data_IF_613986520002
#
_entry.id   IF_613986520002
#
_cell.length_a   1.000
_cell.length_b   1.000
_cell.length_c   1.000
_cell.angle_alpha   90.00
_cell.angle_beta   90.00
_cell.angle_gamma   90.00
#
_symmetry.space_group_name_H-M   'P 1'
#
loop_
_entity.id
_entity.type
_entity.pdbx_description
1 polymer ?
#
# COMPACT_ATOMS: atom_id res chain seq x y z
N UNK A 1 7.18 -20.80 18.23
CA UNK A 1 5.99 -20.09 18.34
C UNK A 1 5.99 -19.14 17.19
N UNK A 2 5.61 -18.97 15.72
CA UNK A 2 5.23 -17.87 15.24
C UNK A 2 3.94 -18.19 14.89
N UNK A 3 3.47 -19.45 14.36
CA UNK A 3 2.65 -19.90 14.17
C UNK A 3 1.15 -20.21 14.91
N UNK A 4 1.42 -20.03 16.28
CA UNK A 4 0.18 -19.46 17.30
C UNK A 4 -0.09 -18.12 17.26
N UNK A 5 1.16 -17.54 17.04
CA UNK A 5 0.38 -15.64 17.21
C UNK A 5 -0.63 -15.79 16.28
N UNK A 6 -0.29 -15.91 14.48
CA UNK A 6 -0.67 -16.00 13.61
C UNK A 6 -2.38 -16.49 13.48
N UNK A 7 -2.88 -17.22 14.30
CA UNK A 7 -3.77 -18.08 14.68
C UNK A 7 -4.50 -17.41 15.84
N UNK A 8 -4.54 -16.72 16.61
CA UNK A 8 -5.01 -15.85 17.59
C UNK A 8 -4.99 -14.50 16.91
N UNK A 9 -4.47 -14.17 15.99
CA UNK A 9 -4.63 -12.88 15.46
C UNK A 9 -5.34 -13.47 14.46
N UNK A 10 -6.00 -14.04 13.37
CA UNK A 10 -6.58 -14.28 12.33
C UNK A 10 -8.09 -14.60 12.98
N UNK A 11 -8.15 -15.49 14.43
CA UNK A 11 -9.61 -15.57 14.41
C UNK A 11 -10.39 -14.52 14.63
N UNK A 12 -9.32 -13.36 15.70
CA UNK A 12 -10.15 -11.95 16.20
C UNK A 12 -10.35 -11.16 15.21
N UNK A 13 -9.18 -11.27 13.64
CA UNK A 13 -9.55 -10.54 12.57
C UNK A 13 -11.15 -10.89 11.88
N UNK A 14 -11.11 -12.42 11.81
CA UNK A 14 -12.35 -12.52 11.12
C UNK A 14 -13.69 -12.83 12.06
N UNK A 15 -13.58 -11.89 13.05
CA UNK A 15 -14.41 -11.89 13.67
C UNK A 15 -15.23 -10.09 13.46
N UNK A 16 -14.17 -9.68 13.37
CA UNK A 16 -14.44 -7.94 13.11
C UNK A 16 -14.90 -8.07 11.41
N UNK A 17 -14.18 -9.03 10.30
CA UNK A 17 -14.59 -8.98 8.92
C UNK A 17 -15.58 -9.66 8.76
N UNK A 18 -16.05 -10.42 9.50
CA UNK A 18 -17.58 -10.99 9.35
C UNK A 18 -18.85 -9.76 9.66
N UNK A 19 -18.83 -8.80 10.63
CA UNK A 19 -19.51 -7.53 11.20
C UNK A 19 -19.46 -6.30 9.77
N UNK A 20 -17.87 -6.41 9.70
CA UNK A 20 -17.97 -5.10 8.29
C UNK A 20 -18.37 -5.39 7.07
N UNK A 21 -18.94 -6.70 6.64
CA UNK A 21 -19.18 -6.86 5.17
C UNK A 21 -20.11 -6.29 4.59
N UNK A 22 -21.09 -5.67 5.34
CA UNK A 22 -22.35 -4.89 4.66
C UNK A 22 -22.16 -3.38 4.27
N UNK A 23 -20.98 -2.65 5.20
CA UNK A 23 -20.86 -1.44 4.58
C UNK A 23 -19.64 -0.90 3.58
N UNK A 24 -18.78 -1.84 2.98
CA UNK A 24 -17.43 -1.43 2.68
C UNK A 24 -17.43 -1.47 0.90
N UNK A 25 -18.34 -2.08 0.44
CA UNK A 25 -18.55 -2.23 -1.17
C UNK A 25 -18.24 -0.91 -1.81
N UNK A 26 -18.82 0.39 -1.11
CA UNK A 26 -19.09 1.59 -1.67
C UNK A 26 -17.57 2.27 -2.08
N UNK A 27 -16.39 2.25 -0.93
CA UNK A 27 -15.29 2.72 -0.77
C UNK A 27 -14.21 2.94 -1.86
N UNK A 28 -14.83 1.74 -2.79
CA UNK A 28 -13.40 2.27 -3.96
C UNK A 28 -13.13 3.41 -4.26
N UNK A 29 -12.61 4.00 -3.56
CA UNK A 29 -11.68 5.76 -3.70
C UNK A 29 -11.62 6.28 -5.46
N UNK A 30 -12.67 6.02 -5.77
CA UNK A 30 -12.42 6.98 -7.18
C UNK A 30 -11.51 8.07 -7.35
N UNK A 31 -10.26 8.43 -7.58
CA UNK A 31 -9.66 9.67 -7.76
C UNK A 31 -10.56 10.63 -8.25
N UNK A 32 -10.69 10.51 -9.24
CA UNK A 32 -11.91 11.51 -10.60
C UNK A 32 -12.84 11.71 -9.81
N UNK A 33 -12.20 13.17 -9.63
CA UNK A 33 -12.84 14.67 -9.11
C UNK A 33 -13.05 14.55 -7.45
N UNK A 34 -11.94 13.80 -6.75
CA UNK A 34 -11.42 14.03 -5.33
C UNK A 34 -11.09 15.52 -5.60
N UNK A 35 -11.45 15.90 -4.39
CA UNK A 35 -10.81 17.68 -3.87
C UNK A 35 -9.13 17.07 -3.65
N UNK A 36 -8.31 17.75 -3.77
CA UNK A 36 -7.26 17.83 -3.04
C UNK A 36 -7.26 18.63 -1.67
N UNK A 37 -7.21 18.09 -0.56
CA UNK A 37 -7.67 18.99 0.96
C UNK A 37 -6.42 19.48 1.19
N UNK A 38 -5.19 19.00 0.76
CA UNK A 38 -3.41 19.59 1.07
C UNK A 38 -2.97 19.82 0.32
N UNK A 39 -1.69 20.41 0.68
CA UNK A 39 -0.16 20.23 0.61
C UNK A 39 0.58 19.74 0.89
N UNK A 40 1.52 19.10 0.71
CA UNK A 40 2.95 18.87 1.56
C UNK A 40 4.54 18.94 0.91
N UNK A 41 5.37 19.13 1.63
CA UNK A 41 6.71 19.11 0.83
C UNK A 41 6.82 17.60 1.09
N UNK A 42 7.68 17.31 0.14
CA UNK A 42 8.21 16.09 -0.47
C UNK A 42 9.73 16.16 0.48
N UNK A 43 10.30 15.50 0.76
CA UNK A 43 11.79 15.55 1.60
C UNK A 43 12.08 13.99 0.75
N UNK A 44 13.25 13.99 0.36
CA UNK A 44 14.25 12.68 0.28
C UNK A 44 15.56 12.84 0.60
N UNK A 45 16.60 11.93 1.50
CA UNK A 45 17.43 12.62 2.28
C UNK A 45 17.62 13.89 2.81
N UNK A 46 16.46 14.11 3.39
CA UNK A 46 16.75 15.68 3.71
C UNK A 46 16.50 16.60 2.76
N UNK A 47 16.12 16.78 1.40
CA UNK A 47 16.55 18.12 0.85
C UNK A 47 14.83 17.55 -0.11
N UNK A 48 14.06 18.97 0.00
CA UNK A 48 13.17 19.20 -0.34
C UNK A 48 12.86 18.92 -2.01
N UNK A 49 12.65 18.25 -2.39
CA UNK A 49 12.23 17.64 -4.00
C UNK A 49 11.20 17.64 -4.87
N UNK A 50 10.16 18.05 -3.82
CA UNK A 50 8.74 18.71 -4.82
C UNK A 50 7.76 18.92 -3.51
N UNK A 51 6.20 18.65 -4.12
CA UNK A 51 5.30 19.04 -3.05
C UNK A 51 3.99 17.83 -3.47
N UNK A 52 3.47 18.17 -2.50
CA UNK A 52 2.53 16.21 -2.35
C UNK A 52 1.20 16.53 -2.31
N UNK A 53 0.25 16.35 -2.84
CA UNK A 53 -1.04 16.75 -2.56
C UNK A 53 -2.01 15.44 -2.02
N UNK A 54 -2.70 15.89 -0.59
CA UNK A 54 -2.83 14.89 0.03
C UNK A 54 -5.09 14.73 -0.63
N UNK A 55 -4.96 13.85 -0.98
CA UNK A 55 -6.32 13.24 -1.52
C UNK A 55 -7.21 12.40 -0.30
N UNK A 56 -8.17 12.63 0.19
CA UNK A 56 -9.01 11.59 1.23
C UNK A 56 -8.17 10.78 2.00
N UNK A 57 -7.45 12.08 2.57
CA UNK A 57 -6.18 11.86 3.63
C UNK A 57 -5.55 10.68 3.84
N UNK A 58 -4.66 10.60 1.68
CA UNK A 58 -3.25 10.17 2.00
C UNK A 58 -2.56 11.29 0.64
N UNK A 59 -1.39 10.74 0.87
CA UNK A 59 -0.25 11.12 0.12
C UNK A 59 -0.45 10.88 -1.30
N UNK A 60 -0.01 11.14 -2.47
CA UNK A 60 0.10 11.08 -3.82
C UNK A 60 1.65 11.59 -4.40
N UNK A 61 2.02 10.94 -4.50
CA UNK A 61 3.87 11.43 -4.88
C UNK A 61 4.03 11.49 -6.46
N UNK A 62 4.84 12.54 -6.24
CA UNK A 62 4.46 12.86 -7.79
C UNK A 62 5.69 11.98 -8.22
N UNK A 63 5.73 11.12 -9.33
CA UNK A 63 6.39 10.27 -9.66
C UNK A 63 7.60 10.47 -10.54
N UNK A 64 7.21 11.40 -11.46
CA UNK A 64 8.27 12.16 -12.53
C UNK A 64 9.64 12.84 -11.27
N UNK A 65 9.49 13.21 -10.22
CA UNK A 65 9.96 14.14 -9.57
C UNK A 65 11.05 12.58 -8.79
N UNK A 66 10.82 11.90 -8.12
CA UNK A 66 11.14 11.15 -7.90
C UNK A 66 12.18 9.97 -8.43
N UNK A 67 11.72 9.78 -9.88
CA UNK A 67 12.36 8.99 -11.33
C UNK A 67 13.65 9.80 -11.53
N UNK A 68 13.42 11.27 -11.59
CA UNK A 68 14.31 12.01 -11.96
C UNK A 68 15.70 11.97 -11.08
N UNK A 69 15.13 11.88 -9.96
CA UNK A 69 16.39 11.93 -8.76
C UNK A 69 17.20 10.36 -8.77
N UNK A 70 16.51 9.64 -8.92
CA UNK A 70 16.49 7.89 -8.71
C UNK A 70 17.43 7.63 -10.57
N UNK A 71 17.75 9.01 -11.18
CA UNK A 71 18.45 8.29 -12.93
C UNK A 71 17.02 7.51 -13.86
N UNK A 72 15.87 7.73 -13.28
CA UNK A 72 14.75 7.24 -14.57
C UNK A 72 14.74 8.01 -15.31
N UNK A 73 13.88 7.72 -16.54
CA UNK A 73 13.16 7.95 -17.18
C UNK A 73 11.46 7.77 -17.05
N UNK A 74 10.69 8.57 -16.97
CA UNK A 74 9.15 8.79 -17.16
C UNK A 74 8.28 8.64 -18.42
N UNK A 75 7.63 7.78 -18.82
CA UNK A 75 7.22 7.88 -19.83
C UNK A 75 5.38 7.61 -19.59
N UNK A 76 4.68 8.62 -20.13
CA UNK A 76 3.17 8.27 -19.89
C UNK A 76 2.17 7.78 -21.18
N UNK A 77 1.89 6.69 -21.36
CA UNK A 77 1.82 5.76 -22.93
C UNK A 77 0.43 5.11 -22.40
N UNK A 78 -0.99 5.60 -22.64
CA UNK A 78 -1.92 4.97 -22.74
C UNK A 78 -2.57 4.92 -21.85
N UNK A 79 -2.40 5.51 -20.77
CA UNK A 79 -3.15 5.82 -19.48
C UNK A 79 -2.50 5.19 -18.28
N UNK A 80 -0.79 4.57 -18.84
CA UNK A 80 0.23 4.03 -17.71
C UNK A 80 1.15 4.64 -17.78
N UNK A 81 1.97 4.55 -16.73
CA UNK A 81 3.09 5.01 -16.24
C UNK A 81 4.51 4.52 -16.32
N UNK A 82 5.20 4.29 -17.32
CA UNK A 82 6.58 3.75 -17.30
C UNK A 82 8.13 4.42 -16.89
N UNK A 83 8.60 3.62 -15.73
CA UNK A 83 10.12 4.04 -15.56
C UNK A 83 11.05 3.10 -16.34
N UNK A 84 11.71 3.98 -16.97
CA UNK A 84 13.12 3.44 -17.41
C UNK A 84 14.31 3.85 -17.11
N UNK A 85 15.04 2.90 -16.38
CA UNK A 85 16.50 3.15 -15.97
C UNK A 85 17.62 3.79 -17.31
N UNK A 86 18.19 5.37 -16.87
CA UNK A 86 19.17 5.49 -18.25
C UNK A 86 20.17 4.94 -18.35
N UNK A 87 19.85 4.00 -19.63
CA UNK A 87 21.44 3.06 -20.55
C UNK A 87 22.38 3.88 -19.91
N UNK A 88 23.18 3.25 -18.39
CA UNK A 88 24.54 3.16 -18.00
C UNK A 88 24.81 1.54 -17.43
N UNK A 89 24.29 0.67 -17.97
CA UNK A 89 25.02 -1.05 -17.48
C UNK A 89 24.71 -1.06 -15.97
N UNK A 90 23.83 -0.89 -15.98
CA UNK A 90 23.65 -2.13 -15.00
C UNK A 90 22.11 -2.98 -15.47
N UNK A 91 22.42 -4.44 -15.66
CA UNK A 91 21.13 -5.00 -16.11
C UNK A 91 20.34 -5.29 -14.87
N UNK A 92 19.79 -4.42 -14.64
CA UNK A 92 18.49 -4.30 -13.45
C UNK A 92 17.50 -5.48 -14.06
N UNK A 93 17.73 -6.72 -14.06
CA UNK A 93 16.79 -7.71 -14.72
C UNK A 93 15.09 -7.29 -14.46
N UNK A 94 14.05 -7.79 -15.30
CA UNK A 94 12.75 -7.56 -15.61
C UNK A 94 12.38 -8.26 -13.88
N UNK A 95 11.95 -7.14 -12.93
CA UNK A 95 11.31 -7.85 -11.88
C UNK A 95 10.72 -9.09 -11.85
N UNK A 96 10.77 -10.29 -11.40
CA UNK A 96 9.58 -11.30 -11.51
C UNK A 96 8.44 -11.05 -10.75
N UNK A 97 7.42 -11.73 -11.24
CA UNK A 97 5.84 -11.48 -10.54
C UNK A 97 6.34 -11.77 -9.16
N UNK A 98 7.46 -13.00 -8.85
CA UNK A 98 7.51 -12.69 -6.85
C UNK A 98 7.69 -11.65 -6.81
N UNK A 99 8.94 -10.94 -7.20
CA UNK A 99 9.53 -10.06 -6.64
C UNK A 99 8.66 -8.79 -6.56
N UNK A 100 7.34 -8.42 -6.91
CA UNK A 100 6.73 -7.45 -7.18
C UNK A 100 5.60 -7.86 -6.25
N UNK A 101 5.25 -8.96 -6.19
CA UNK A 101 3.90 -9.22 -5.32
C UNK A 101 4.78 -9.19 -3.79
N UNK A 102 6.42 -9.48 -3.48
CA UNK A 102 6.90 -9.48 -2.33
C UNK A 102 7.26 -8.18 -1.90
N UNK A 103 6.87 -6.91 -2.90
CA UNK A 103 7.55 -5.62 -2.56
C UNK A 103 6.10 -4.90 -1.89
N UNK A 104 5.21 -5.31 -2.82
CA UNK A 104 3.52 -5.19 -2.41
C UNK A 104 3.48 -5.98 -1.05
N UNK A 105 3.92 -7.04 -0.80
CA UNK A 105 3.28 -7.26 0.59
C UNK A 105 4.12 -6.58 1.93
N UNK A 106 5.75 -6.33 1.78
CA UNK A 106 6.67 -5.20 2.29
C UNK A 106 5.38 -4.11 2.31
N UNK A 107 5.17 -3.38 1.40
CA UNK A 107 4.47 -2.06 1.60
C UNK A 107 3.34 -2.03 2.67
N UNK A 108 2.52 -2.96 2.11
CA UNK A 108 1.20 -3.02 2.99
C UNK A 108 1.70 -3.44 4.50
N UNK A 109 2.55 -4.27 4.53
CA UNK A 109 3.20 -4.60 6.09
C UNK A 109 3.94 -3.19 6.97
N UNK A 110 4.72 -2.40 6.00
CA UNK A 110 5.11 -1.02 6.60
C UNK A 110 3.83 0.01 6.66
N UNK A 111 2.42 -0.15 6.25
CA UNK A 111 1.63 0.71 6.18
C UNK A 111 0.59 0.32 7.87
N UNK A 112 0.67 -0.91 7.73
CA UNK A 112 -0.53 -1.77 8.87
C UNK A 112 0.80 -1.44 10.12
N UNK A 113 1.92 -1.29 10.59
CA UNK A 113 2.86 -0.92 11.46
C UNK A 113 2.54 0.08 11.79
N UNK A 114 2.29 1.54 10.42
CA UNK A 114 2.79 3.01 10.77
C UNK A 114 0.88 3.11 11.43
N UNK A 115 -0.02 2.58 10.86
CA UNK A 115 -1.46 2.18 11.37
C UNK A 115 -1.39 1.85 13.00
N UNK A 116 -1.18 1.14 13.40
CA UNK A 116 -0.78 0.04 14.84
C UNK A 116 -0.25 1.08 15.57
N UNK A 117 0.81 1.70 15.49
CA UNK A 117 1.40 2.80 15.92
C UNK A 117 0.90 4.02 16.47
N UNK A 118 -0.16 4.59 14.85
CA UNK A 118 -0.75 5.73 15.04
C UNK A 118 -2.54 5.35 16.14
N UNK A 119 -2.78 4.01 16.35
CA UNK A 119 -3.53 3.75 17.25
C UNK A 119 -3.49 3.36 18.52
N UNK A 120 -1.77 3.10 18.39
CA UNK A 120 -1.29 3.00 20.00
C UNK A 120 -1.20 4.65 20.79
N UNK A 121 -0.87 5.40 20.10
CA UNK A 121 -0.74 6.91 19.83
C UNK A 121 -1.72 7.70 21.00
N UNK A 122 -3.27 7.33 19.86
CA UNK A 122 -4.56 7.58 20.36
C UNK A 122 -4.95 7.14 21.69
N UNK A 123 -4.33 5.25 21.64
CA UNK A 123 -4.86 5.32 22.67
C UNK A 123 -4.21 5.27 24.49
N UNK A 124 -3.07 6.31 24.14
CA UNK A 124 -2.21 6.48 24.94
C UNK A 124 -3.19 8.07 25.47
N UNK A 125 -3.05 8.35 24.41
CA UNK A 125 -3.96 9.73 25.19
C UNK A 125 -5.66 9.90 25.24
N UNK A 126 -6.17 9.00 25.18
CA UNK A 126 -7.23 8.71 25.85
C UNK A 126 -7.35 8.35 27.25
N UNK A 127 -5.93 7.48 27.71
CA UNK A 127 -5.66 6.76 29.17
C UNK A 127 -4.96 7.86 29.98
N UNK A 128 -4.15 9.37 29.23
CA UNK A 128 -3.95 9.73 30.01
C UNK A 128 -5.41 10.91 30.17
N UNK A 129 -6.35 11.40 29.47
CA UNK A 129 -7.44 12.31 29.63
C UNK A 129 -8.20 11.61 30.92
N UNK A 130 -8.02 12.75 31.85
CA UNK A 130 -8.55 12.05 33.17
C UNK A 130 -10.08 12.29 33.36
N UNK A 131 -11.37 12.79 31.71
CA UNK A 131 -12.38 12.96 31.97
C UNK A 131 -12.76 12.23 30.57
N UNK A 132 -13.08 11.16 31.19
CA UNK A 132 -13.92 10.16 29.46
C UNK A 132 -15.34 10.68 29.01
N UNK A 133 -15.72 11.69 29.32
CA UNK A 133 -16.54 12.21 28.94
C UNK A 133 -15.87 13.63 27.62
N UNK A 134 -14.49 14.12 27.83
CA UNK A 134 -14.16 14.77 27.00
C UNK A 134 -14.65 14.41 25.24
N UNK A 135 -15.01 15.31 24.34
CA UNK A 135 -15.17 15.12 23.26
C UNK A 135 -14.21 14.71 22.30
N UNK A 136 -13.00 15.09 23.23
CA UNK A 136 -11.50 14.67 22.09
C UNK A 136 -11.46 13.51 22.54
N UNK A 137 -11.80 12.49 23.67
CA UNK A 137 -11.97 11.06 24.01
C UNK A 137 -12.73 10.45 22.71
N UNK A 138 -13.97 10.93 22.38
CA UNK A 138 -14.99 10.57 21.41
C UNK A 138 -14.20 10.64 19.82
N UNK A 139 -13.53 11.87 19.84
CA UNK A 139 -12.83 11.86 18.52
C UNK A 139 -11.77 10.78 17.97
N UNK A 140 -10.60 10.52 19.10
CA UNK A 140 -9.83 9.44 19.17
C UNK A 140 -10.39 8.34 19.41
N UNK A 141 -11.44 7.89 19.34
CA UNK A 141 -12.18 6.29 19.56
C UNK A 141 -12.75 6.49 17.69
N UNK A 142 -13.26 7.35 17.26
CA UNK A 142 -13.73 7.48 15.93
C UNK A 142 -11.97 7.04 14.75
N UNK A 143 -11.47 8.10 15.50
CA UNK A 143 -10.24 7.74 14.46
C UNK A 143 -9.77 6.53 14.44
N UNK A 144 -9.42 5.70 15.38
CA UNK A 144 -8.83 4.41 16.09
C UNK A 144 -9.73 3.65 15.03
N UNK A 145 -11.49 3.51 15.36
CA UNK A 145 -11.83 2.84 14.75
C UNK A 145 -12.10 2.54 12.76
N UNK A 146 -12.23 3.95 12.34
CA UNK A 146 -10.95 3.93 10.79
C UNK A 146 -10.32 3.22 11.20
N UNK A 147 -9.48 3.89 11.67
CA UNK A 147 -7.72 3.18 11.20
C UNK A 147 -8.03 1.22 11.69
N UNK A 148 -8.59 1.11 12.20
CA UNK A 148 -8.98 -0.30 12.51
C UNK A 148 -9.41 -1.31 11.35
N UNK A 149 -10.28 -0.37 10.91
CA UNK A 149 -11.49 -0.99 9.07
C UNK A 149 -10.24 -0.76 8.30
N UNK A 150 -8.99 0.00 8.28
CA UNK A 150 -8.45 0.00 7.13
C UNK A 150 -7.45 -0.95 7.22
N UNK A 151 -6.83 -1.10 8.17
CA UNK A 151 -5.96 -2.02 8.63
C UNK A 151 -6.89 -3.91 8.14
N UNK A 152 -8.04 -3.88 8.63
CA UNK A 152 -8.78 -4.79 7.94
C UNK A 152 -8.77 -5.43 6.36
N UNK A 153 -8.69 -4.03 6.10
CA UNK A 153 -8.51 -4.21 4.21
C UNK A 153 -7.31 -4.42 3.63
N UNK A 154 -6.40 -3.96 4.40
CA UNK A 154 -4.73 -4.52 4.34
C UNK A 154 -4.57 -5.90 4.39
N UNK A 155 -5.04 -6.32 5.93
CA UNK A 155 -4.56 -7.48 6.15
C UNK A 155 -5.33 -8.82 5.08
N UNK A 156 -7.03 -8.45 4.00
CA UNK A 156 -7.58 -8.83 3.42
C UNK A 156 -6.36 -8.99 1.88
N UNK A 157 -6.21 -7.72 1.88
CA UNK A 157 -5.15 -6.94 0.67
C UNK A 157 -3.43 -8.56 0.85
N UNK A 158 -3.12 -8.61 1.90
CA UNK A 158 -2.56 -9.31 2.04
C UNK A 158 -2.82 -10.52 1.69
N UNK A 159 -3.61 -11.05 2.61
CA UNK A 159 -4.00 -12.48 2.52
C UNK A 159 -3.91 -12.92 0.74
N UNK A 160 -4.78 -12.45 -0.15
CA UNK A 160 -4.77 -12.18 -1.50
C UNK A 160 -3.68 -12.94 -2.01
N UNK A 161 -2.83 -11.85 -1.58
CA UNK A 161 -0.90 -11.77 -2.17
C UNK A 161 -0.79 -13.06 -1.62
N UNK A 162 -0.56 -13.35 -0.75
CA UNK A 162 0.04 -14.40 -0.33
C UNK A 162 -0.45 -15.59 -0.91
N UNK A 163 -1.68 -16.02 -0.84
CA UNK A 163 -2.28 -16.97 -1.64
C UNK A 163 -2.05 -17.01 -3.21
N UNK A 164 -1.80 -15.48 -3.67
CA UNK A 164 -0.85 -15.59 -5.31
C UNK A 164 0.17 -15.58 -5.44
N UNK A 165 0.50 -15.77 -4.01
CA UNK A 165 2.20 -15.81 -4.05
C UNK A 165 2.84 -17.93 -4.05
N UNK A 166 2.28 -18.24 -3.37
CA UNK A 166 2.02 -20.08 -3.25
C UNK A 166 1.49 -20.52 -4.49
N UNK A 167 0.61 -20.06 -4.97
CA UNK A 167 0.55 -20.63 -6.61
C UNK A 167 1.32 -20.59 -7.55
N UNK A 168 1.78 -19.33 -7.46
CA UNK A 168 3.53 -19.08 -8.01
C UNK A 168 4.75 -19.88 -7.95
N UNK A 169 4.61 -20.18 -6.50
CA UNK A 169 5.50 -20.97 -6.54
C UNK A 169 5.33 -22.67 -6.22
N UNK A 170 3.89 -22.62 -6.75
CA UNK A 170 3.46 -23.58 -6.80
C UNK A 170 3.56 -24.78 -8.08
N UNK A 171 3.30 -23.72 -9.22
CA UNK A 171 3.21 -23.57 -10.93
C UNK A 171 4.67 -23.14 -11.53
N UNK A 172 5.20 -23.54 -11.86
CA UNK A 172 6.84 -23.54 -12.32
C UNK A 172 6.44 -22.98 -14.10
N UNK A 173 5.53 -22.73 -14.74
CA UNK A 173 5.26 -22.27 -15.55
C UNK A 173 5.24 -20.56 -15.88
N UNK A 174 4.69 -19.78 -14.67
CA UNK A 174 4.41 -18.82 -14.09
C UNK A 174 5.80 -18.05 -13.75
N UNK A 175 7.52 -18.70 -13.50
CA UNK A 175 8.21 -18.10 -13.11
C UNK A 175 9.33 -17.23 -14.76
N UNK A 176 8.93 -17.86 -15.47
CA UNK A 176 9.36 -16.79 -17.10
C UNK A 176 8.45 -15.69 -17.52
N UNK A 177 9.67 -15.12 -17.51
CA UNK A 177 9.25 -13.62 -18.04
C UNK A 177 8.78 -13.81 -18.92
N UNK A 178 7.39 -12.61 -19.47
CA UNK A 178 6.79 -12.82 -21.08
C UNK A 178 7.96 -12.95 -22.03
N UNK A 179 8.14 -14.38 -22.68
CA UNK A 179 9.01 -14.06 -23.72
C UNK A 179 8.08 -13.44 -24.80
N UNK A 180 8.53 -11.90 -25.34
CA UNK A 180 8.10 -11.21 -26.09
C UNK A 180 8.42 -12.07 -27.66
N UNK A 181 7.15 -12.93 -28.05
CA UNK A 181 6.43 -13.37 -28.93
C UNK A 181 7.36 -12.97 -29.88
N UNK A 182 8.86 -13.16 -30.38
CA UNK A 182 9.45 -13.49 -31.55
C UNK A 182 8.30 -13.51 -32.68
N UNK A 183 7.81 -12.66 -33.75
CA UNK A 183 7.15 -13.23 -34.79
C UNK A 183 8.20 -13.37 -35.95
N UNK A 184 7.94 -15.09 -36.83
CA UNK A 184 8.72 -14.82 -37.37
C UNK A 184 7.78 -14.77 -38.58
N UNK A 185 8.48 -14.07 -39.28
CA UNK A 185 8.28 -14.22 -41.09
C UNK A 185 6.42 -14.00 -41.44
N UNK A 186 6.33 -13.08 -42.09
CA UNK A 186 5.73 -13.05 -43.35
C UNK A 186 6.95 -12.80 -44.53
N UNK A 187 7.26 -13.38 -45.65
CA UNK A 187 8.24 -12.89 -46.93
C UNK A 187 7.57 -11.75 -47.85
#
# INVERSE_FOLDING_TARGET
MKKLSYFITGTLVGAVVMTAGSAFASEIKQLVGAKVGSVWELHVNGEVVGDVPIISGSSYAPVRQIAEIAGMDVDFTQGKVFLETKEDGIEMGEPTRVDVVESRLRYLDAIITGEKNAIFGYETLIKQESSPKNEVVAIYREKIAVIEARIATLESEIADLEAELAEIETNPLYTQSGTSGNNPLHE
#
